data_IF_880176868013
#
_entry.id   IF_880176868013
#
_cell.length_a   1.000
_cell.length_b   1.000
_cell.length_c   1.000
_cell.angle_alpha   90.00
_cell.angle_beta   90.00
_cell.angle_gamma   90.00
#
_symmetry.space_group_name_H-M   'P 1'
#
loop_
_entity.id
_entity.type
_entity.pdbx_description
1 polymer ?
#
# COMPACT_ATOMS: atom_id res chain seq x y z
N UNK A 1 -5.41 -0.70 20.24
CA UNK A 1 -3.72 -1.27 19.48
C UNK A 1 -4.37 -2.32 18.85
N UNK A 2 -3.81 -2.59 17.61
CA UNK A 2 -3.92 -3.80 16.39
C UNK A 2 -2.73 -5.33 16.86
N UNK A 3 -3.42 -6.14 16.75
CA UNK A 3 -2.08 -7.40 17.22
C UNK A 3 -1.56 -7.97 15.62
N UNK A 4 -1.66 -7.07 14.65
CA UNK A 4 -1.09 -7.30 13.49
C UNK A 4 0.13 -7.56 13.35
N UNK A 5 1.02 -8.19 12.32
CA UNK A 5 2.26 -8.31 12.03
C UNK A 5 2.54 -8.11 10.94
N UNK A 6 4.14 -7.15 10.53
CA UNK A 6 4.48 -6.91 9.80
C UNK A 6 4.82 -7.69 9.12
N UNK A 7 5.93 -7.56 7.49
CA UNK A 7 6.22 -8.62 6.77
C UNK A 7 7.94 -8.92 7.35
N UNK A 8 8.30 -8.30 8.22
CA UNK A 8 9.48 -8.61 9.14
C UNK A 8 9.47 -9.22 10.34
N UNK A 9 8.28 -9.57 10.91
CA UNK A 9 7.47 -10.29 11.98
C UNK A 9 7.58 -9.89 13.07
N UNK A 10 7.82 -8.14 13.10
CA UNK A 10 7.66 -7.25 13.81
C UNK A 10 6.12 -6.47 13.89
N UNK A 11 5.92 -5.58 14.90
CA UNK A 11 4.47 -5.38 14.88
C UNK A 11 4.07 -4.38 13.90
N UNK A 12 3.28 -4.35 13.13
CA UNK A 12 2.89 -3.32 12.35
C UNK A 12 2.35 -1.88 12.78
N UNK A 13 3.35 -0.71 11.97
CA UNK A 13 3.60 0.30 12.18
C UNK A 13 2.77 1.10 11.37
N UNK A 14 2.36 2.54 11.69
CA UNK A 14 1.25 3.24 11.06
C UNK A 14 2.16 3.49 9.25
N UNK A 15 1.48 3.48 8.70
CA UNK A 15 1.25 3.35 7.05
C UNK A 15 1.63 5.26 6.97
N UNK A 16 0.12 6.02 7.52
CA UNK A 16 0.25 7.29 6.81
C UNK A 16 -1.30 8.12 7.25
N UNK A 17 -1.03 8.90 8.19
CA UNK A 17 -2.48 9.57 8.93
C UNK A 17 -2.39 10.93 7.85
N UNK A 18 -1.80 10.87 7.34
CA UNK A 18 -2.65 12.23 6.61
C UNK A 18 -1.59 12.25 4.90
N UNK A 19 -2.20 11.40 3.80
CA UNK A 19 -3.60 10.96 3.59
C UNK A 19 -3.60 9.98 4.47
N UNK A 20 -5.13 9.58 5.55
CA UNK A 20 -5.64 8.45 6.54
C UNK A 20 -5.73 7.65 5.56
N UNK A 21 -5.04 6.45 5.29
CA UNK A 21 -5.07 5.25 4.60
C UNK A 21 -5.60 4.02 5.52
N UNK A 22 -5.38 2.85 4.91
CA UNK A 22 -6.17 1.59 5.66
C UNK A 22 -7.24 1.39 5.10
N UNK A 23 -7.85 0.12 5.08
CA UNK A 23 -8.56 -0.12 4.55
C UNK A 23 -10.00 -0.07 6.18
N UNK A 24 -9.20 0.11 7.00
CA UNK A 24 -10.10 0.63 7.82
C UNK A 24 -10.10 2.02 8.71
N UNK A 25 -9.08 2.70 7.37
CA UNK A 25 -9.30 4.26 7.56
C UNK A 25 -8.33 4.86 9.15
N UNK A 26 -7.68 3.59 9.30
CA UNK A 26 -6.97 3.80 10.76
C UNK A 26 -5.11 4.52 10.89
N UNK A 27 -4.90 4.31 9.39
CA UNK A 27 -3.78 4.78 9.15
C UNK A 27 -2.92 3.83 8.82
N UNK A 28 -3.02 2.65 9.14
CA UNK A 28 -2.21 1.28 9.23
C UNK A 28 -2.64 0.50 7.92
N UNK A 29 -2.02 -0.16 7.40
CA UNK A 29 -2.57 -1.47 6.38
C UNK A 29 -2.70 -2.57 7.07
N UNK A 30 -3.90 -2.43 7.88
CA UNK A 30 -4.67 -3.82 8.65
C UNK A 30 -5.32 -4.18 7.61
N UNK A 31 -5.68 -5.54 7.30
CA UNK A 31 -6.53 -6.13 6.80
C UNK A 31 -7.87 -7.22 7.54
N UNK A 32 -8.94 -7.50 6.59
CA UNK A 32 -9.67 -8.53 7.16
C UNK A 32 -10.54 -9.29 6.20
N UNK A 33 -10.90 -10.50 6.51
CA UNK A 33 -11.36 -11.20 5.26
C UNK A 33 -12.57 -10.46 4.26
N UNK A 34 -12.85 -9.46 4.66
CA UNK A 34 -14.19 -8.38 3.64
C UNK A 34 -12.72 -7.68 3.07
N UNK A 35 -11.55 -7.37 3.05
CA UNK A 35 -11.02 -6.57 2.14
C UNK A 35 -10.14 -7.57 0.94
N UNK A 36 -11.47 -7.37 0.08
CA UNK A 36 -10.56 -8.79 -0.99
C UNK A 36 -9.65 -8.23 -1.84
N UNK A 37 -9.31 -7.04 -1.71
CA UNK A 37 -8.24 -6.37 -2.46
C UNK A 37 -6.91 -6.38 -1.27
N UNK A 38 -6.89 -6.50 -0.30
CA UNK A 38 -5.57 -6.84 0.92
C UNK A 38 -4.95 -5.55 0.72
N UNK A 39 -5.34 -4.87 1.16
CA UNK A 39 -5.39 -3.36 0.93
C UNK A 39 -3.33 -3.40 1.73
N UNK A 40 -2.59 -4.19 1.56
CA UNK A 40 -1.43 -4.28 2.76
C UNK A 40 -0.20 -3.69 2.41
N UNK A 41 -0.37 -3.37 1.37
CA UNK A 41 1.59 -2.91 1.10
C UNK A 41 1.20 -1.59 1.30
N UNK A 42 2.25 -1.07 2.32
CA UNK A 42 2.32 0.65 2.58
C UNK A 42 3.77 1.12 1.52
N UNK A 43 2.83 1.96 0.38
CA UNK A 43 4.02 2.50 -0.58
C UNK A 43 4.10 3.97 -0.09
N UNK A 44 4.98 4.47 -1.12
CA UNK A 44 5.49 5.69 -1.13
C UNK A 44 5.09 5.87 -2.24
N UNK A 45 4.17 6.48 -3.28
CA UNK A 45 3.27 6.80 -4.20
C UNK A 45 4.13 7.41 -5.35
N UNK A 46 4.24 6.85 -6.15
CA UNK A 46 5.16 7.47 -7.68
C UNK A 46 3.87 7.65 -9.13
N UNK A 47 4.65 8.63 -9.20
CA UNK A 47 3.51 9.03 -10.82
C UNK A 47 3.51 7.83 -11.63
N UNK A 48 4.12 6.94 -11.65
CA UNK A 48 3.94 5.75 -12.51
C UNK A 48 3.26 4.79 -12.09
N UNK A 49 3.52 4.77 -11.04
CA UNK A 49 2.51 3.77 -10.23
C UNK A 49 1.26 4.36 -10.26
N UNK A 50 0.74 5.89 -9.79
CA UNK A 50 -0.88 6.18 -9.93
C UNK A 50 -1.11 5.87 -11.27
N UNK A 51 -0.55 6.35 -12.13
CA UNK A 51 -0.88 6.41 -13.75
C UNK A 51 -1.45 4.68 -14.54
N UNK A 52 -0.42 3.82 -14.12
CA UNK A 52 -0.43 2.42 -14.18
C UNK A 52 -1.99 1.93 -13.06
N UNK A 53 -2.43 2.23 -11.68
CA UNK A 53 -3.46 2.04 -10.76
C UNK A 53 -4.66 2.39 -11.61
N UNK A 54 -4.66 3.93 -11.94
CA UNK A 54 -5.88 4.23 -12.78
C UNK A 54 -6.13 3.55 -13.95
N UNK A 55 -4.90 3.05 -14.65
CA UNK A 55 -5.12 2.63 -16.22
C UNK A 55 -6.08 0.95 -15.69
N UNK A 56 -5.82 0.16 -14.53
CA UNK A 56 -6.43 -0.77 -14.03
C UNK A 56 -7.53 -0.86 -13.60
N UNK A 57 -7.95 0.51 -13.83
CA UNK A 57 -9.74 0.48 -13.17
C UNK A 57 -9.48 1.29 -11.67
N UNK A 58 -8.10 1.38 -10.80
CA UNK A 58 -8.19 1.82 -9.54
C UNK A 58 -7.68 2.91 -9.50
N UNK A 59 -8.24 3.82 -9.53
CA UNK A 59 -7.80 5.61 -9.56
C UNK A 59 -7.75 6.41 -8.67
N UNK A 60 -6.64 6.53 -8.13
CA UNK A 60 -5.98 6.61 -6.63
C UNK A 60 -6.12 8.39 -6.92
N UNK A 61 -6.16 8.65 -7.91
CA UNK A 61 -5.60 10.57 -8.30
C UNK A 61 -6.50 11.13 -8.28
N UNK A 62 -8.05 10.76 -8.55
CA UNK A 62 -9.05 11.46 -8.66
C UNK A 62 -9.90 11.61 -7.71
N UNK A 63 -9.69 13.00 -6.55
CA UNK A 63 -10.62 13.22 -5.32
C UNK A 63 -12.00 12.55 -5.40
N UNK A 64 -12.34 11.60 -4.35
CA UNK A 64 -14.13 11.64 -3.91
C UNK A 64 -14.05 12.19 -2.79
N UNK A 65 -14.74 13.28 -2.80
CA UNK A 65 -15.01 14.29 -2.00
C UNK A 65 -16.22 13.52 -1.15
N UNK A 66 -17.18 12.65 -1.67
CA UNK A 66 -18.07 12.26 -0.94
C UNK A 66 -18.12 10.88 -0.41
N UNK A 67 -16.98 10.57 -0.42
CA UNK A 67 -16.33 9.17 -0.06
C UNK A 67 -15.12 10.08 1.42
N UNK A 68 -14.99 11.18 1.31
CA UNK A 68 -13.81 11.87 2.44
C UNK A 68 -12.24 11.01 1.47
N UNK A 69 -11.98 11.05 0.09
CA UNK A 69 -11.07 10.65 -0.48
C UNK A 69 -10.42 12.07 -0.79
N UNK A 70 -9.52 12.33 -0.57
CA UNK A 70 -8.75 13.81 -1.21
C UNK A 70 -7.76 13.56 -2.47
N UNK A 71 -8.08 12.42 -2.63
CA UNK A 71 -7.06 12.15 -3.71
C UNK A 71 -5.41 12.02 -3.78
N UNK A 72 -4.82 11.22 -4.35
CA UNK A 72 -3.02 10.74 -4.27
C UNK A 72 -2.66 11.32 -5.28
N UNK A 73 -1.00 11.82 -4.48
CA UNK A 73 0.09 12.30 -5.46
C UNK A 73 1.06 11.46 -4.99
N UNK A 74 1.99 11.74 -6.12
CA UNK A 74 3.57 11.10 -5.73
C UNK A 74 4.28 11.73 -4.62
N UNK A 75 5.04 11.24 -3.67
CA UNK A 75 5.01 11.10 -2.12
C UNK A 75 4.20 10.46 -1.05
N UNK A 76 3.05 10.74 -1.27
CA UNK A 76 2.22 10.03 -0.31
C UNK A 76 2.17 8.33 -0.25
N UNK A 77 2.11 8.43 0.89
CA UNK A 77 1.72 6.78 1.63
C UNK A 77 0.95 6.29 1.52
N UNK A 78 0.17 5.37 1.19
CA UNK A 78 -1.15 4.65 0.95
C UNK A 78 -0.88 3.04 0.95
N UNK A 79 -2.02 2.19 1.49
CA UNK A 79 -1.94 0.53 1.80
C UNK A 79 -2.64 0.93 0.09
N UNK A 80 -1.68 -0.09 -0.49
CA UNK A 80 -2.46 -0.43 -1.83
C UNK A 80 -2.54 -1.47 -2.08
N UNK A 81 -3.58 -2.34 -2.86
CA UNK A 81 -4.06 -3.53 -3.14
C UNK A 81 -2.57 -4.33 -3.37
N UNK A 82 -2.15 -5.64 -2.56
CA UNK A 82 -1.10 -6.17 -3.07
C UNK A 82 -1.10 -6.65 -4.08
N UNK A 83 -1.81 -6.81 -4.90
CA UNK A 83 -2.39 -7.86 -6.16
C UNK A 83 -1.17 -6.41 -7.19
N UNK A 84 -2.27 -5.54 -7.00
CA UNK A 84 -1.68 -4.26 -8.01
C UNK A 84 -0.33 -3.91 -8.07
N UNK A 85 0.20 -4.31 -6.72
CA UNK A 85 1.42 -3.71 -6.48
C UNK A 85 2.60 -5.04 -6.83
N UNK A 86 2.02 -6.14 -6.79
CA UNK A 86 2.66 -7.14 -7.62
C UNK A 86 2.69 -7.03 -9.24
N UNK A 87 1.23 -6.73 -9.57
CA UNK A 87 1.23 -6.41 -11.01
C UNK A 87 2.17 -5.34 -11.54
N UNK A 88 2.24 -4.32 -10.67
CA UNK A 88 3.21 -2.76 -11.20
C UNK A 88 4.65 -3.94 -11.04
N UNK A 89 4.91 -4.72 -9.94
CA UNK A 89 6.43 -4.94 -10.30
C UNK A 89 6.79 -5.43 -11.76
N UNK A 90 5.93 -6.68 -12.16
CA UNK A 90 6.05 -7.32 -13.55
C UNK A 90 5.96 -5.98 -14.91
N UNK A 91 5.32 -4.95 -14.29
CA UNK A 91 4.92 -3.68 -15.39
C UNK A 91 6.27 -2.56 -15.17
N UNK A 92 7.29 -2.86 -14.80
CA UNK A 92 8.66 -2.71 -14.21
C UNK A 92 8.11 -0.78 -13.36
N UNK A 93 7.22 -0.56 -12.68
CA UNK A 93 6.66 0.77 -12.31
C UNK A 93 6.11 0.49 -10.71
N UNK A 94 6.63 -0.54 -10.20
CA UNK A 94 5.81 -0.44 -8.73
C UNK A 94 6.63 0.61 -7.82
N UNK A 95 5.99 0.67 -6.77
CA UNK A 95 6.46 2.03 -6.09
C UNK A 95 7.44 1.49 -4.93
N UNK A 96 7.74 2.67 -3.86
CA UNK A 96 8.93 1.91 -3.01
C UNK A 96 8.51 1.64 -1.68
N UNK A 97 8.31 0.62 -1.05
CA UNK A 97 7.75 0.04 0.46
C UNK A 97 7.98 -0.07 1.45
N UNK A 98 7.55 0.54 2.27
CA UNK A 98 7.90 0.90 3.92
C UNK A 98 7.47 -0.76 4.43
N UNK A 99 8.48 -1.47 4.46
CA UNK A 99 8.39 -2.92 5.04
C UNK A 99 7.66 -2.69 6.24
N UNK A 100 8.63 -2.27 7.10
CA UNK A 100 7.71 -1.82 8.50
C UNK A 100 6.31 -1.31 8.52
N UNK A 101 5.63 -1.27 7.94
CA UNK A 101 4.22 -0.89 7.88
C UNK A 101 2.81 -1.61 7.06
N UNK A 102 4.00 -2.70 6.12
CA UNK A 102 3.41 -3.66 5.21
C UNK A 102 2.98 -4.92 5.79
N UNK A 103 1.43 -5.30 5.81
CA UNK A 103 1.40 -5.93 6.64
C UNK A 103 1.52 -7.59 6.33
N UNK A 104 1.82 -8.85 7.06
CA UNK A 104 2.25 -9.84 6.90
C UNK A 104 1.47 -10.68 5.80
N UNK A 105 -0.39 -10.47 5.22
CA UNK A 105 -0.94 -11.02 3.95
C UNK A 105 -0.18 -10.37 3.02
N UNK A 106 0.33 -9.18 2.64
CA UNK A 106 0.97 -8.99 1.81
C UNK A 106 1.87 -10.64 0.90
N UNK A 107 2.21 -10.81 1.65
CA UNK A 107 2.89 -12.21 1.21
C UNK A 107 2.16 -13.26 0.55
N UNK A 108 0.76 -13.26 0.65
CA UNK A 108 -0.28 -14.11 -0.18
C UNK A 108 -0.04 -13.67 -1.32
N UNK A 109 -0.14 -12.42 -1.79
CA UNK A 109 0.20 -12.49 -3.37
C UNK A 109 1.28 -11.54 -3.99
N UNK A 110 2.58 -11.02 -3.06
CA UNK A 110 3.66 -10.70 -3.21
C UNK A 110 4.81 -11.62 -2.93
N UNK A 111 6.03 -11.36 -3.30
CA UNK A 111 6.69 -12.11 -3.07
C UNK A 111 8.13 -11.00 -1.89
N UNK A 112 8.29 -11.81 -0.81
CA UNK A 112 8.94 -11.17 0.09
C UNK A 112 10.41 -10.56 -0.67
N UNK A 113 10.97 -11.12 -1.41
CA UNK A 113 12.40 -10.64 -1.94
C UNK A 113 12.24 -9.59 -2.88
N UNK A 114 10.33 -9.59 -3.27
CA UNK A 114 10.62 -8.68 -4.70
C UNK A 114 10.31 -7.03 -3.34
N UNK A 115 9.26 -7.79 -2.52
CA UNK A 115 9.26 -6.41 -1.49
C UNK A 115 10.46 -5.78 -0.89
N UNK A 116 11.58 -6.71 -0.41
CA UNK A 116 12.77 -6.37 -0.11
C UNK A 116 13.99 -5.47 -0.88
N UNK A 117 13.30 -5.94 -2.02
CA UNK A 117 14.02 -5.10 -3.45
C UNK A 117 13.41 -3.57 -3.61
N UNK A 118 12.16 -3.80 -3.47
CA UNK A 118 11.40 -2.00 -3.50
C UNK A 118 11.39 -1.31 -2.25
N UNK A 119 12.48 -2.07 -0.77
CA UNK A 119 12.10 -1.34 0.06
C UNK A 119 12.55 -0.01 0.37
N UNK A 120 11.76 0.85 0.97
CA UNK A 120 11.93 1.94 1.20
C UNK A 120 13.96 2.56 1.83
N UNK A 121 14.39 3.23 1.62
CA UNK A 121 15.77 3.18 2.04
C UNK A 121 14.92 3.81 3.62
N UNK A 122 16.15 3.39 4.78
CA UNK A 122 15.96 4.08 5.69
C UNK A 122 16.76 5.54 6.68
N UNK A 123 17.08 5.97 5.33
CA UNK A 123 17.80 7.25 5.45
C UNK A 123 16.92 8.18 6.10
#
# INVERSE_FOLDING_TARGET
>A
MHDSINVLGGELETCSLAPKTGWFRDGCCNTDARDRGSHTVCCILTQEFLEFARSRGNDLITPAPEHGFPGLKPGDRWCVCAQTWQDAVEAGVACPVVLEATHEEALVACDIELLEAHAESAE
#
